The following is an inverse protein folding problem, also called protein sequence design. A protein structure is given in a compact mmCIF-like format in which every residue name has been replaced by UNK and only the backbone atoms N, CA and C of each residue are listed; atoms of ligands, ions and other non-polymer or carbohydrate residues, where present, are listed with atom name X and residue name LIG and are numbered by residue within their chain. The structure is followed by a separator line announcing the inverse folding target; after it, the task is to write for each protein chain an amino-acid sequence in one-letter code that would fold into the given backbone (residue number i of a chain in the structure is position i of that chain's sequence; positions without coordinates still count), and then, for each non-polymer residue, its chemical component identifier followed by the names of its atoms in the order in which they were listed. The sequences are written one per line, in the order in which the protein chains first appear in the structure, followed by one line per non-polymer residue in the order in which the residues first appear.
data_IF_343476827903
#
_entry.id   IF_343476827903
#
_cell.length_a   1.000
_cell.length_b   1.000
_cell.length_c   1.000
_cell.angle_alpha   90.00
_cell.angle_beta   90.00
_cell.angle_gamma   90.00
#
_symmetry.space_group_name_H-M   'P 1'
#
loop_
_entity.id
_entity.type
_entity.pdbx_description
1 polymer ?
#
# COMPACT_ATOMS: atom_id res chain seq x y z
N UNK A 1 27.09 -44.11 -6.89
CA UNK A 1 28.35 -42.71 -7.04
C UNK A 1 27.74 -41.77 -7.73
N UNK A 2 27.56 -40.70 -7.67
CA UNK A 2 27.31 -39.86 -8.74
C UNK A 2 27.97 -39.60 -9.50
N UNK A 3 27.62 -39.52 -10.98
CA UNK A 3 28.49 -39.53 -12.15
C UNK A 3 28.13 -37.74 -12.33
N UNK A 4 29.98 -37.56 -12.94
CA UNK A 4 30.34 -36.05 -12.96
C UNK A 4 29.11 -35.23 -13.70
N UNK A 5 28.21 -35.81 -14.37
CA UNK A 5 26.97 -34.75 -15.10
C UNK A 5 26.20 -35.00 -14.18
N UNK A 6 25.53 -35.52 -13.20
CA UNK A 6 25.10 -35.24 -12.23
C UNK A 6 25.38 -34.22 -11.02
N UNK A 7 26.11 -34.31 -11.06
CA UNK A 7 26.79 -33.27 -10.01
C UNK A 7 27.08 -32.08 -10.54
N UNK A 8 27.36 -31.68 -11.62
CA UNK A 8 27.34 -30.35 -12.54
C UNK A 8 25.92 -30.03 -12.71
N UNK A 9 24.72 -30.64 -12.95
CA UNK A 9 23.37 -30.40 -13.17
C UNK A 9 22.58 -29.73 -11.46
N UNK A 10 23.39 -30.68 -10.31
CA UNK A 10 23.16 -30.26 -9.16
C UNK A 10 23.56 -28.75 -8.63
N UNK A 11 24.76 -28.90 -9.09
CA UNK A 11 25.82 -27.36 -9.11
C UNK A 11 25.28 -26.17 -9.85
N UNK A 12 24.22 -26.58 -11.11
CA UNK A 12 23.57 -25.48 -11.39
C UNK A 12 22.41 -25.27 -10.72
N UNK A 13 21.55 -26.21 -10.37
CA UNK A 13 20.57 -25.52 -9.93
C UNK A 13 20.80 -25.10 -8.34
N UNK A 14 21.76 -25.50 -7.33
CA UNK A 14 22.02 -24.44 -6.27
C UNK A 14 22.57 -23.16 -6.79
N UNK A 15 22.87 -23.08 -7.60
CA UNK A 15 23.81 -21.20 -8.15
C UNK A 15 22.59 -21.01 -8.50
N UNK A 16 21.40 -21.49 -9.18
CA UNK A 16 20.43 -20.58 -9.75
C UNK A 16 19.47 -20.59 -8.98
N UNK A 17 19.50 -21.70 -7.59
CA UNK A 17 18.28 -21.07 -6.53
C UNK A 17 18.79 -19.95 -6.01
N UNK A 18 20.46 -19.69 -5.54
CA UNK A 18 20.49 -18.61 -5.05
C UNK A 18 20.63 -17.30 -5.81
N UNK A 19 20.51 -17.14 -7.08
CA UNK A 19 20.53 -15.74 -7.86
C UNK A 19 19.49 -15.56 -7.60
N UNK A 20 18.06 -16.41 -7.50
CA UNK A 20 16.84 -16.38 -7.87
C UNK A 20 16.54 -15.50 -6.13
N UNK A 21 17.02 -16.35 -5.12
CA UNK A 21 17.13 -15.48 -3.77
C UNK A 21 17.55 -14.28 -3.81
N UNK A 22 18.41 -13.64 -4.49
CA UNK A 22 18.97 -13.06 -4.57
C UNK A 22 18.60 -11.27 -5.31
N UNK A 23 18.22 -12.22 -6.02
CA UNK A 23 17.25 -11.00 -6.79
C UNK A 23 15.30 -11.05 -6.37
N UNK A 24 15.19 -11.94 -5.71
CA UNK A 24 14.12 -11.54 -4.68
C UNK A 24 14.33 -10.99 -3.47
N UNK A 25 15.03 -11.11 -2.98
CA UNK A 25 15.74 -9.74 -1.58
C UNK A 25 16.25 -8.62 -2.53
N UNK A 26 16.70 -8.12 -3.75
CA UNK A 26 17.23 -7.28 -4.19
C UNK A 26 15.34 -6.55 -4.53
N UNK A 27 14.95 -7.24 -4.97
CA UNK A 27 13.30 -6.86 -5.42
C UNK A 27 12.60 -5.93 -4.37
N UNK A 28 12.47 -6.92 -3.40
CA UNK A 28 11.64 -6.31 -2.26
C UNK A 28 12.32 -5.34 -1.37
N UNK A 29 13.76 -5.11 -1.70
CA UNK A 29 14.07 -3.55 -1.03
C UNK A 29 13.76 -2.64 -2.12
N UNK A 30 14.02 -2.87 -3.55
CA UNK A 30 13.74 -1.66 -4.48
C UNK A 30 12.68 -1.43 -4.72
N UNK A 31 11.76 -2.10 -4.52
CA UNK A 31 9.94 -1.75 -5.10
C UNK A 31 9.56 -1.02 -4.41
N UNK A 32 9.22 -1.01 -3.02
CA UNK A 32 9.26 -0.30 -2.03
C UNK A 32 9.44 1.54 -2.35
N UNK A 33 11.06 1.41 -2.94
CA UNK A 33 11.12 2.88 -3.27
C UNK A 33 10.97 3.10 -4.73
N UNK A 34 10.49 1.96 -5.71
CA UNK A 34 9.75 2.92 -6.96
C UNK A 34 8.48 3.47 -6.88
N UNK A 35 7.92 2.47 -5.95
CA UNK A 35 6.37 2.80 -5.59
C UNK A 35 6.03 3.53 -4.52
N UNK A 36 7.00 4.42 -4.17
CA UNK A 36 6.97 5.77 -3.49
C UNK A 36 7.49 6.81 -4.48
N UNK A 37 8.20 6.80 -5.81
CA UNK A 37 8.20 8.05 -6.83
C UNK A 37 6.73 8.55 -6.87
N UNK A 38 6.50 10.08 -7.20
CA UNK A 38 5.77 10.85 -7.49
C UNK A 38 6.17 11.94 -8.53
N UNK A 39 5.78 11.83 -9.33
CA UNK A 39 5.89 13.61 -10.06
C UNK A 39 5.07 14.80 -9.61
N UNK A 40 5.28 15.88 -9.51
CA UNK A 40 4.55 16.96 -9.21
C UNK A 40 3.56 17.12 -10.46
N UNK A 41 3.98 16.86 -11.33
CA UNK A 41 2.40 16.56 -12.45
C UNK A 41 1.15 15.23 -12.52
N UNK A 42 1.56 14.75 -11.38
CA UNK A 42 0.87 13.17 -11.27
C UNK A 42 -0.78 13.13 -10.69
N UNK A 43 -1.04 14.05 -10.24
CA UNK A 43 -1.96 14.73 -9.76
C UNK A 43 -2.85 15.83 -10.28
N UNK A 44 -2.30 16.29 -11.69
CA UNK A 44 -2.95 17.20 -12.35
C UNK A 44 -3.94 17.04 -13.12
N UNK A 45 -4.87 15.45 -13.60
CA UNK A 45 -5.53 15.54 -13.52
C UNK A 45 -6.41 14.42 -12.72
N UNK A 46 -6.06 14.17 -11.74
CA UNK A 46 -6.99 14.07 -11.07
C UNK A 46 -7.89 15.27 -9.67
N UNK A 47 -8.71 14.99 -9.81
CA UNK A 47 -9.77 15.95 -8.77
C UNK A 47 -9.75 15.19 -6.91
N UNK A 48 -9.28 16.42 -6.49
CA UNK A 48 -9.80 16.04 -4.70
C UNK A 48 -10.72 14.65 -4.45
N UNK A 49 -12.26 15.46 -5.00
CA UNK A 49 -12.98 14.25 -5.25
C UNK A 49 -12.56 12.72 -5.79
N UNK A 50 -12.11 12.53 -6.70
CA UNK A 50 -11.46 11.24 -7.19
C UNK A 50 -10.68 10.44 -6.40
N UNK A 51 -9.41 11.63 -5.78
CA UNK A 51 -8.70 10.72 -4.93
C UNK A 51 -9.79 10.14 -3.48
N UNK A 52 -10.54 10.93 -2.52
CA UNK A 52 -11.56 10.51 -1.84
C UNK A 52 -12.24 9.50 -2.15
N UNK A 53 -12.36 9.08 -2.81
CA UNK A 53 -13.56 8.10 -3.67
C UNK A 53 -12.27 6.74 -4.05
N UNK A 54 -10.83 7.06 -4.35
CA UNK A 54 -10.19 6.12 -4.51
C UNK A 54 -9.63 5.53 -3.33
N UNK A 55 -9.85 5.92 -2.15
CA UNK A 55 -8.75 6.24 -0.67
C UNK A 55 -10.34 5.30 -0.41
N UNK A 56 -11.48 5.97 -0.17
CA UNK A 56 -12.98 4.87 0.24
C UNK A 56 -12.42 3.73 -0.15
N UNK A 57 -12.85 3.38 -1.33
CA UNK A 57 -12.61 2.19 -1.94
C UNK A 57 -11.44 1.67 -1.46
N UNK A 58 -10.46 1.67 -1.71
CA UNK A 58 -9.16 1.04 -0.97
C UNK A 58 -9.37 0.51 0.28
N UNK A 59 -9.63 1.37 0.99
CA UNK A 59 -10.10 1.12 2.45
C UNK A 59 -11.09 0.47 3.11
N UNK A 60 -12.09 0.16 1.93
CA UNK A 60 -13.10 -0.41 2.21
C UNK A 60 -13.29 -2.37 1.73
N UNK A 61 -12.81 -1.95 0.35
CA UNK A 61 -11.96 -3.73 -0.40
C UNK A 61 -10.64 -4.47 0.51
N UNK A 62 -9.76 -3.33 0.89
CA UNK A 62 -8.65 -3.63 0.78
C UNK A 62 -7.89 -3.92 2.18
N UNK A 63 -7.92 -2.73 2.72
CA UNK A 63 -7.16 -2.31 3.98
C UNK A 63 -8.26 -2.74 5.64
N UNK A 64 -9.77 -2.38 5.56
CA UNK A 64 -10.39 -2.95 6.98
C UNK A 64 -10.60 -4.66 6.82
N UNK A 65 -10.60 -5.17 5.54
CA UNK A 65 -10.70 -6.88 5.72
C UNK A 65 -9.53 -7.50 6.30
N UNK A 66 -8.35 -6.47 6.10
CA UNK A 66 -6.96 -7.26 6.62
C UNK A 66 -6.15 -6.99 7.24
N UNK A 67 -7.05 -5.72 8.29
CA UNK A 67 -5.79 -5.31 9.43
C UNK A 67 -7.06 -5.96 10.85
N UNK A 68 -7.00 -7.10 11.46
CA UNK A 68 -8.16 -7.52 12.28
C UNK A 68 -7.98 -6.65 13.57
N UNK A 69 -6.59 -5.74 14.08
CA UNK A 69 -6.85 -5.36 15.08
C UNK A 69 -7.63 -4.00 15.27
N UNK A 70 -7.39 -3.47 13.82
CA UNK A 70 -8.34 -1.93 13.55
C UNK A 70 -9.55 -2.33 13.53
N UNK A 71 -9.65 -3.28 13.03
CA UNK A 71 -11.13 -4.11 12.96
C UNK A 71 -11.70 -4.13 14.33
N UNK A 72 -11.21 -4.61 14.90
CA UNK A 72 -11.91 -5.56 16.22
C UNK A 72 -12.07 -4.21 17.33
N UNK A 73 -11.05 -3.09 17.21
CA UNK A 73 -11.64 -1.77 17.86
C UNK A 73 -12.69 -0.80 17.22
N UNK A 74 -12.73 -0.73 16.05
CA UNK A 74 -13.71 -0.25 15.26
C UNK A 74 -15.38 -0.95 15.43
N UNK A 75 -14.79 -2.19 15.97
CA UNK A 75 -15.96 -3.10 16.23
C UNK A 75 -17.05 -3.61 14.35
N UNK A 76 -16.59 -3.17 13.70
CA UNK A 76 -17.60 -3.11 12.16
C UNK A 76 -16.13 -3.41 11.38
N UNK A 77 -16.48 -4.69 10.29
CA UNK A 77 -16.12 -4.49 9.19
C UNK A 77 -16.26 -3.40 7.96
N UNK A 78 -17.35 -2.48 7.71
CA UNK A 78 -17.99 -1.75 7.36
C UNK A 78 -18.26 -0.36 7.46
N UNK A 79 -16.84 0.44 8.38
CA UNK A 79 -17.08 1.81 9.29
C UNK A 79 -17.68 3.15 7.81
N UNK A 80 -18.24 4.07 8.98
CA UNK A 80 -18.56 5.12 8.16
C UNK A 80 -17.31 6.12 8.19
N UNK A 81 -17.25 6.50 6.61
CA UNK A 81 -15.81 7.34 6.84
C UNK A 81 -16.16 8.74 6.65
N UNK A 82 -15.85 10.19 7.50
CA UNK A 82 -15.85 10.96 7.64
C UNK A 82 -14.85 11.27 6.88
N UNK A 83 -14.94 12.10 6.51
CA UNK A 83 -13.95 13.10 5.02
C UNK A 83 -14.03 14.79 4.99
N UNK A 84 -12.60 15.35 5.65
CA UNK A 84 -12.94 17.10 5.49
C UNK A 84 -12.22 17.44 4.07
N UNK A 85 -12.88 17.63 2.86
CA UNK A 85 -12.41 17.81 1.78
C UNK A 85 -11.45 19.44 1.36
N UNK A 86 -11.63 19.99 2.71
CA UNK A 86 -11.11 20.94 2.33
C UNK A 86 -9.66 20.67 3.39
N UNK A 87 -9.39 19.32 3.85
CA UNK A 87 -8.35 19.28 4.02
C UNK A 87 -7.39 18.34 3.66
N UNK A 88 -7.97 18.23 2.08
CA UNK A 88 -7.34 16.83 1.21
C UNK A 88 -6.35 18.11 0.36
N UNK A 89 -5.22 17.66 0.50
CA UNK A 89 -3.91 18.52 -0.10
C UNK A 89 -3.09 17.92 -1.01
N UNK A 90 -2.88 18.62 -2.39
CA UNK A 90 -1.71 18.03 -3.15
C UNK A 90 -0.26 18.10 -2.74
N UNK A 91 0.88 17.14 -2.13
CA UNK A 91 1.76 17.11 -1.54
C UNK A 91 2.88 17.14 -2.38
N UNK A 92 3.03 17.57 -4.03
CA UNK A 92 3.85 17.30 -4.98
C UNK A 92 3.77 16.06 -5.95
N UNK A 93 2.28 15.47 -5.94
CA UNK A 93 1.88 14.27 -6.65
C UNK A 93 1.30 13.09 -5.77
N UNK A 94 1.47 13.94 -4.55
CA UNK A 94 0.50 13.02 -3.93
C UNK A 94 -0.66 13.15 -3.00
N UNK A 95 -2.37 12.67 -3.01
CA UNK A 95 -3.23 13.51 -2.03
C UNK A 95 -3.00 12.96 -0.42
N UNK A 96 -2.96 14.29 0.02
CA UNK A 96 -2.41 13.52 1.62
C UNK A 96 -4.56 13.91 1.72
N UNK A 97 -4.97 12.39 2.12
CA UNK A 97 -6.55 12.74 2.82
C UNK A 97 -6.86 12.18 4.18
N UNK A 98 -7.17 12.83 4.71
CA UNK A 98 -7.65 13.02 6.05
C UNK A 98 -8.96 12.55 6.26
N UNK A 99 -8.94 11.44 6.73
CA UNK A 99 -10.45 10.79 7.30
C UNK A 99 -10.43 10.02 8.22
N UNK A 100 -11.85 10.15 9.32
CA UNK A 100 -12.18 9.25 10.21
C UNK A 100 -13.02 8.35 9.97
N UNK A 101 -12.43 7.11 10.56
CA UNK A 101 -13.19 5.42 10.19
C UNK A 101 -13.94 5.31 11.62
N UNK A 102 -15.59 5.31 11.42
CA UNK A 102 -16.35 5.32 12.54
C UNK A 102 -17.12 4.15 12.40
N UNK A 103 -16.81 3.49 13.75
CA UNK A 103 -17.79 1.97 14.10
C UNK A 103 -18.49 1.68 14.99
N UNK A 104 -19.13 0.94 15.15
CA UNK A 104 -20.16 0.77 16.41
C UNK A 104 -19.54 0.64 18.00
N UNK A 105 -18.13 0.42 17.52
CA UNK A 105 -17.27 0.15 18.94
C UNK A 105 -16.44 1.31 19.42
N UNK A 106 -15.85 1.96 18.18
CA UNK A 106 -15.05 3.37 17.89
C UNK A 106 -14.91 4.17 16.85
N UNK A 107 -13.70 4.69 16.92
CA UNK A 107 -13.64 5.68 16.09
C UNK A 107 -11.94 5.95 15.86
N UNK A 108 -11.23 5.53 14.85
CA UNK A 108 -9.80 5.93 14.07
C UNK A 108 -9.78 6.97 13.23
N UNK A 109 -9.10 7.75 13.63
CA UNK A 109 -8.31 9.02 12.29
C UNK A 109 -7.16 8.21 11.48
N UNK A 110 -7.37 8.14 10.55
CA UNK A 110 -6.42 8.31 9.60
C UNK A 110 -5.52 9.10 8.45
N UNK A 111 -5.09 9.14 7.73
CA UNK A 111 -4.40 10.14 6.41
C UNK A 111 -4.08 8.69 5.73
N UNK A 112 -4.90 8.89 4.39
CA UNK A 112 -4.52 8.42 3.08
C UNK A 112 -3.94 9.10 2.75
N UNK A 113 -2.31 8.56 2.09
CA UNK A 113 -1.65 9.22 1.26
C UNK A 113 -1.42 8.78 0.06
N UNK A 114 -2.20 9.26 -1.01
CA UNK A 114 -2.83 8.49 -2.38
C UNK A 114 -1.05 8.87 -3.74
N UNK A 115 -1.20 7.94 -3.47
CA UNK A 115 0.34 8.90 -4.82
C UNK A 115 -0.41 8.52 -6.04
N UNK A 116 -0.53 9.52 -6.86
CA UNK A 116 -1.26 9.98 -8.44
C UNK A 116 -0.44 9.22 -9.40
N UNK A 117 0.90 9.11 -9.01
CA UNK A 117 1.72 8.44 -9.89
C UNK A 117 1.11 6.69 -10.23
N UNK A 118 1.38 6.03 -8.67
CA UNK A 118 1.51 4.45 -9.23
C UNK A 118 0.04 3.90 -9.06
N UNK A 119 -0.72 4.88 -8.13
CA UNK A 119 -1.85 4.37 -7.76
C UNK A 119 -1.72 3.31 -6.51
N UNK A 120 -0.72 4.37 -5.63
CA UNK A 120 -0.33 3.42 -4.45
C UNK A 120 -1.05 3.95 -3.02
N UNK A 121 -1.68 3.86 -2.08
CA UNK A 121 -2.21 4.05 -0.81
C UNK A 121 -1.20 3.64 0.31
N UNK A 122 -0.81 4.79 0.85
CA UNK A 122 -0.37 4.84 2.32
C UNK A 122 -1.17 5.02 2.93
N UNK A 123 -1.19 4.37 4.14
CA UNK A 123 -2.15 4.97 5.34
C UNK A 123 -1.51 4.85 6.88
N UNK A 124 -1.60 6.11 7.27
CA UNK A 124 -0.63 6.48 8.96
C UNK A 124 -2.13 6.26 9.50
N UNK A 125 -2.07 6.17 10.47
CA UNK A 125 -2.77 6.24 12.03
C UNK A 125 -2.83 7.73 12.66
N UNK A 126 -3.34 8.39 13.37
CA UNK A 126 -3.19 9.66 13.86
C UNK A 126 -3.68 9.76 15.00
N UNK A 127 -3.26 9.88 15.87
CA UNK A 127 -3.43 9.47 17.66
C UNK A 127 -4.42 10.58 18.06
#
# INVERSE_FOLDING_TARGET
MVGNKSKVVLIGMISAVFIIMVVMLGTVYLYPMWMQRTTPEACKDITPQNAIDTVTRDFMQNRIPNWGNDKDYIGTAVPVLSFVSDNVKDEKGTYRVPFTAKGASGELKYVGHFNCTNHYIKYESVD
#
